data_IF_793927754077
#
_entry.id   IF_793927754077
#
_cell.length_a   1.000
_cell.length_b   1.000
_cell.length_c   1.000
_cell.angle_alpha   90.00
_cell.angle_beta   90.00
_cell.angle_gamma   90.00
#
_symmetry.space_group_name_H-M   'P 1'
#
loop_
_entity.id
_entity.type
_entity.pdbx_description
1 polymer ?
#
# COMPACT_ATOMS: atom_id res chain seq x y z
N UNK A 1 9.23 0.85 -1.19
CA UNK A 1 10.41 0.49 -1.91
C UNK A 1 10.17 -0.08 -3.19
N UNK A 2 11.17 0.73 -3.98
CA UNK A 2 10.86 0.59 -5.60
C UNK A 2 11.85 -0.26 -5.93
N UNK A 3 12.09 -1.39 -5.95
CA UNK A 3 13.20 -1.85 -6.43
C UNK A 3 13.02 -3.29 -6.76
N UNK A 4 11.67 -3.15 -7.27
CA UNK A 4 11.22 -4.07 -8.36
C UNK A 4 10.15 -3.69 -9.72
N UNK A 5 10.53 -3.59 -10.38
CA UNK A 5 9.96 -3.49 -11.98
C UNK A 5 8.67 -3.93 -11.47
N UNK A 6 7.36 -2.26 -12.03
CA UNK A 6 6.42 -1.87 -12.34
C UNK A 6 5.64 -2.29 -11.04
N UNK A 7 6.35 -2.30 -9.68
CA UNK A 7 5.80 -2.87 -8.74
C UNK A 7 6.01 -1.60 -7.46
N UNK A 8 5.12 -1.12 -6.39
CA UNK A 8 5.46 -0.56 -5.81
C UNK A 8 4.89 -1.35 -4.22
N UNK A 9 5.91 -1.20 -3.18
CA UNK A 9 5.56 -1.41 -2.11
C UNK A 9 5.65 -0.58 -1.29
N UNK A 10 3.86 -0.01 -0.91
CA UNK A 10 3.32 0.98 0.08
C UNK A 10 3.29 0.26 1.27
N UNK A 11 3.36 1.36 2.51
CA UNK A 11 3.08 1.07 3.73
C UNK A 11 2.00 1.97 4.22
N UNK A 12 0.64 0.88 4.62
CA UNK A 12 -0.38 1.90 4.81
C UNK A 12 -0.49 1.17 6.73
N UNK A 13 -0.94 2.52 7.31
CA UNK A 13 -0.83 3.14 8.36
C UNK A 13 -2.42 2.87 8.42
N UNK A 14 -3.05 1.94 10.03
CA UNK A 14 -4.35 2.03 10.10
C UNK A 14 -4.41 2.33 11.28
N UNK A 15 -5.51 3.13 11.92
CA UNK A 15 -6.10 3.50 13.17
C UNK A 15 -7.17 2.35 13.45
N UNK A 16 -6.92 1.15 14.69
CA UNK A 16 -8.09 0.84 14.94
C UNK A 16 -8.25 0.55 16.23
N UNK A 17 -9.44 0.39 17.22
CA UNK A 17 -9.79 0.88 18.73
C UNK A 17 -9.54 -0.98 19.01
N UNK A 18 -8.84 -1.08 19.96
CA UNK A 18 -8.22 -2.39 20.60
C UNK A 18 -9.92 -3.30 21.33
N UNK A 19 -10.73 -4.51 21.05
CA UNK A 19 -11.56 -4.39 21.22
C UNK A 19 -12.46 -4.50 22.80
N UNK A 20 -10.91 -4.74 23.36
CA UNK A 20 -11.03 -4.81 25.06
C UNK A 20 -10.79 -3.54 25.54
N UNK A 21 -9.77 -3.21 25.57
CA UNK A 21 -9.23 -2.51 26.05
C UNK A 21 -9.30 -0.76 25.54
N UNK A 22 -10.40 -0.74 24.50
CA UNK A 22 -10.99 0.38 24.20
C UNK A 22 -9.79 1.35 23.36
N UNK A 23 -8.31 1.26 23.75
CA UNK A 23 -7.14 1.97 23.50
C UNK A 23 -7.11 1.66 21.75
N UNK A 24 -6.60 2.96 21.07
CA UNK A 24 -6.42 3.15 19.59
C UNK A 24 -5.58 2.53 19.27
N UNK A 25 -4.79 1.78 18.68
CA UNK A 25 -3.53 0.85 18.36
C UNK A 25 -3.49 1.65 16.24
N UNK A 26 -1.95 1.59 16.44
CA UNK A 26 -1.57 2.11 15.24
C UNK A 26 -0.93 0.63 14.49
N UNK A 27 -1.57 0.07 13.46
CA UNK A 27 -1.28 -0.50 13.11
C UNK A 27 -0.96 -0.67 11.50
N UNK A 28 0.21 -1.08 10.89
CA UNK A 28 0.81 -1.24 9.47
C UNK A 28 0.56 -2.45 8.86
N UNK A 29 0.63 -2.38 7.33
CA UNK A 29 0.86 -3.39 6.78
C UNK A 29 1.38 -2.99 5.28
N UNK A 30 2.04 -3.68 4.49
CA UNK A 30 3.10 -3.45 3.54
C UNK A 30 2.21 -4.06 2.49
N UNK A 31 2.04 -3.61 1.15
CA UNK A 31 1.38 -3.75 -0.01
C UNK A 31 1.67 -3.81 -1.01
N UNK A 32 1.55 -4.95 -2.19
CA UNK A 32 2.21 -4.61 -3.54
C UNK A 32 0.86 -3.75 -4.49
N UNK A 33 1.72 -2.46 -4.77
CA UNK A 33 0.79 -2.11 -5.97
C UNK A 33 1.55 -1.76 -7.15
N UNK A 34 0.73 -2.21 -8.56
CA UNK A 34 0.74 -1.92 -9.48
C UNK A 34 1.11 -0.33 -10.20
N UNK A 35 2.35 -0.30 -10.23
CA UNK A 35 2.65 0.92 -11.37
C UNK A 35 2.89 0.85 -12.91
N UNK A 36 2.41 0.65 -14.09
CA UNK A 36 3.09 0.81 -15.24
C UNK A 36 4.12 1.58 -15.50
N UNK A 37 4.21 2.48 -14.85
CA UNK A 37 5.35 3.75 -15.45
C UNK A 37 6.65 3.69 -14.75
N UNK A 38 6.53 3.09 -13.28
CA UNK A 38 7.75 3.20 -12.29
C UNK A 38 7.80 4.72 -11.95
N UNK A 39 6.87 5.31 -11.98
CA UNK A 39 6.67 7.09 -11.77
C UNK A 39 6.87 7.56 -10.20
N UNK A 40 6.85 6.58 -9.41
CA UNK A 40 6.82 6.88 -8.16
C UNK A 40 8.02 6.26 -6.85
N UNK A 41 9.09 6.74 -6.46
CA UNK A 41 9.82 6.59 -5.60
C UNK A 41 9.39 6.29 -4.53
N UNK A 42 10.82 5.93 -3.54
CA UNK A 42 10.88 5.78 -2.22
C UNK A 42 10.38 7.04 -1.83
N UNK A 43 9.41 7.42 -0.60
CA UNK A 43 9.51 8.48 0.24
C UNK A 43 8.44 9.44 -0.65
N UNK A 44 7.52 8.83 -1.61
CA UNK A 44 6.30 9.63 -1.99
C UNK A 44 5.32 9.08 -1.37
N UNK A 45 4.28 9.99 -1.23
CA UNK A 45 2.98 9.70 -0.75
C UNK A 45 1.91 9.47 -1.79
N UNK A 46 1.62 8.02 -1.79
CA UNK A 46 0.92 7.66 -2.85
C UNK A 46 -0.93 7.13 -1.66
N UNK A 47 -1.78 7.13 -2.95
CA UNK A 47 -2.89 6.25 -2.75
C UNK A 47 -3.04 5.35 -3.53
N UNK A 48 -3.69 4.27 -2.64
CA UNK A 48 -3.60 3.21 -3.38
C UNK A 48 -5.38 2.61 -3.65
N UNK A 49 -5.80 2.08 -4.34
CA UNK A 49 -6.99 1.24 -5.31
C UNK A 49 -6.78 -0.02 -5.09
N UNK A 50 -7.83 -0.63 -5.07
CA UNK A 50 -8.30 -2.39 -5.22
C UNK A 50 -8.60 -2.39 -6.86
N UNK A 51 -8.03 -3.44 -7.53
CA UNK A 51 -8.01 -3.67 -8.64
C UNK A 51 -8.07 -5.43 -9.03
N UNK A 52 -7.92 -5.27 -10.29
CA UNK A 52 -8.22 -6.91 -10.77
C UNK A 52 -6.22 -7.30 -10.60
N UNK A 53 -6.53 -8.91 -9.99
CA UNK A 53 -5.05 -9.65 -10.11
C UNK A 53 -4.41 -9.55 -10.72
N UNK A 54 -3.16 -8.61 -10.73
CA UNK A 54 -1.95 -8.45 -11.70
C UNK A 54 -1.07 -9.46 -11.24
N UNK A 55 -0.79 -10.21 -10.01
CA UNK A 55 0.03 -11.48 -9.48
C UNK A 55 -0.55 -12.37 -8.40
N UNK A 56 0.33 -13.02 -7.53
CA UNK A 56 0.07 -13.80 -6.80
C UNK A 56 -0.57 -12.70 -5.43
N UNK A 57 0.01 -11.30 -5.21
CA UNK A 57 0.24 -10.42 -4.37
C UNK A 57 -0.33 -8.85 -5.03
N UNK A 58 -0.32 -8.79 -5.71
CA UNK A 58 -0.17 -7.35 -6.85
C UNK A 58 -1.97 -7.47 -6.89
N UNK A 59 -2.78 -6.59 -5.60
CA UNK A 59 -4.08 -6.66 -5.63
C UNK A 59 -4.41 -5.10 -5.73
N UNK A 60 -3.48 -4.25 -5.53
CA UNK A 60 -3.77 -2.74 -5.64
C UNK A 60 -2.98 -1.96 -6.97
N UNK A 61 -3.99 -0.67 -7.15
CA UNK A 61 -3.22 -0.19 -7.96
C UNK A 61 -2.99 0.94 -7.47
N UNK A 62 -2.21 2.20 -8.12
CA UNK A 62 -1.29 3.30 -7.67
C UNK A 62 -2.39 4.48 -7.89
N UNK A 63 -2.32 5.13 -7.47
CA UNK A 63 -3.41 6.56 -7.74
C UNK A 63 -2.49 7.53 -7.24
N UNK A 64 -2.46 8.59 -8.11
CA UNK A 64 -2.18 9.84 -7.73
C UNK A 64 -2.73 10.66 -6.59
N UNK A 65 -1.89 11.49 -5.52
CA UNK A 65 -2.30 11.96 -4.17
C UNK A 65 -3.01 12.90 -4.34
#
# INVERSE_FOLDING_TARGET
SDKNEQTVTVSVERRFKHPVLKKIIRKSKKYRAHDPKNSFKEGDQVRIQECAPVSKSKRWEVLVA
#
